data_IF_483047802318
#
_entry.id   IF_483047802318
#
_cell.length_a   1.000
_cell.length_b   1.000
_cell.length_c   1.000
_cell.angle_alpha   90.00
_cell.angle_beta   90.00
_cell.angle_gamma   90.00
#
_symmetry.space_group_name_H-M   'P 1'
#
loop_
_entity.id
_entity.type
_entity.pdbx_description
1 polymer ?
#
# COMPACT_ATOMS: atom_id res chain seq x y z
N UNK A 1 43.48 -19.69 -0.65
CA UNK A 1 42.26 -19.33 0.55
C UNK A 1 41.33 -21.00 0.53
N UNK A 2 40.85 -21.84 1.39
CA UNK A 2 40.25 -22.77 0.83
C UNK A 2 38.79 -22.24 0.46
N UNK A 3 38.48 -23.19 -0.32
CA UNK A 3 37.08 -22.90 -1.04
C UNK A 3 36.58 -23.05 0.10
N UNK A 4 35.10 -22.38 0.37
CA UNK A 4 33.86 -22.75 1.20
C UNK A 4 33.61 -24.10 0.67
N UNK A 5 33.50 -25.39 1.30
CA UNK A 5 32.71 -26.20 0.79
C UNK A 5 31.22 -26.10 1.41
N UNK A 6 30.30 -25.87 0.63
CA UNK A 6 29.22 -25.77 1.01
C UNK A 6 28.45 -27.25 1.39
N UNK A 7 28.26 -27.09 2.82
CA UNK A 7 27.71 -28.11 3.03
C UNK A 7 26.50 -28.49 1.95
N UNK A 8 26.63 -30.05 1.75
CA UNK A 8 25.49 -30.71 0.47
C UNK A 8 23.87 -30.97 1.87
N UNK A 9 24.12 -30.71 3.06
CA UNK A 9 22.45 -30.89 3.78
C UNK A 9 22.05 -29.82 3.20
N UNK A 10 20.26 -30.46 2.57
CA UNK A 10 19.25 -29.49 2.29
C UNK A 10 19.12 -28.55 3.61
N UNK A 11 18.83 -27.73 2.88
CA UNK A 11 18.31 -26.17 3.75
C UNK A 11 17.30 -26.48 4.41
N UNK A 12 17.02 -26.22 6.11
CA UNK A 12 15.85 -26.34 6.52
C UNK A 12 14.97 -25.79 6.22
N UNK A 13 13.63 -26.14 6.31
CA UNK A 13 12.31 -25.75 5.85
C UNK A 13 12.24 -24.69 7.09
N UNK A 14 12.24 -23.39 6.80
CA UNK A 14 11.32 -22.49 7.61
C UNK A 14 10.28 -22.68 8.22
N UNK A 15 9.82 -22.77 9.61
CA UNK A 15 7.86 -23.08 9.94
C UNK A 15 7.61 -21.71 9.21
N UNK A 16 6.17 -22.07 8.86
CA UNK A 16 5.12 -21.61 8.59
C UNK A 16 4.86 -20.39 9.14
N UNK A 17 4.75 -19.08 8.08
CA UNK A 17 4.77 -17.67 9.57
C UNK A 17 2.78 -17.83 9.80
N UNK A 18 2.38 -17.72 11.00
CA UNK A 18 1.07 -18.34 11.23
C UNK A 18 0.03 -16.81 10.75
N UNK A 19 0.26 -16.09 9.70
CA UNK A 19 -0.70 -14.72 9.44
C UNK A 19 -1.99 -15.50 9.73
N UNK A 20 -3.23 -14.58 9.74
CA UNK A 20 -4.59 -14.87 9.83
C UNK A 20 -4.89 -14.74 8.28
N UNK A 21 -5.85 -15.78 8.13
CA UNK A 21 -6.05 -15.73 6.62
C UNK A 21 -7.10 -15.27 6.86
N UNK A 22 -8.13 -14.13 5.62
CA UNK A 22 -8.70 -13.50 5.30
C UNK A 22 -10.06 -13.80 4.81
N UNK A 23 -11.04 -13.96 5.52
CA UNK A 23 -12.20 -14.60 4.75
C UNK A 23 -12.72 -13.40 4.30
N UNK A 24 -12.93 -14.23 2.29
CA UNK A 24 -13.03 -13.48 1.47
C UNK A 24 -14.75 -13.01 1.22
N UNK A 25 -15.28 -13.95 1.85
CA UNK A 25 -17.24 -14.04 1.65
C UNK A 25 -17.44 -13.06 3.11
N UNK A 26 -16.79 -12.97 4.06
CA UNK A 26 -16.87 -11.95 5.07
C UNK A 26 -17.16 -10.92 4.60
N UNK A 27 -15.81 -10.62 4.32
CA UNK A 27 -14.68 -9.26 3.34
C UNK A 27 -15.23 -7.77 3.16
N UNK A 28 -15.13 -7.11 3.47
CA UNK A 28 -15.82 -5.50 3.10
C UNK A 28 -14.54 -5.08 2.15
N UNK A 29 -15.36 -4.59 0.90
CA UNK A 29 -14.05 -4.04 0.01
C UNK A 29 -14.57 -2.70 0.12
N UNK A 30 -12.98 -2.50 -0.14
CA UNK A 30 -12.66 -0.75 0.19
C UNK A 30 -11.87 -0.31 -1.66
N UNK A 31 -12.11 0.66 -1.68
CA UNK A 31 -12.23 1.10 -3.36
C UNK A 31 -10.32 2.16 -2.96
N UNK A 32 -9.38 2.08 -3.80
CA UNK A 32 -8.44 3.34 -3.32
C UNK A 32 -8.26 3.23 -5.08
N UNK A 33 -7.43 4.79 -5.57
CA UNK A 33 -7.52 4.81 -7.25
C UNK A 33 -6.22 6.33 -6.38
N UNK A 34 -4.99 5.58 -7.52
CA UNK A 34 -3.80 6.19 -7.24
C UNK A 34 -3.90 7.03 -8.67
N UNK A 35 -4.00 8.26 -8.50
CA UNK A 35 -4.16 9.29 -9.39
C UNK A 35 -2.92 10.70 -9.52
N UNK A 36 -2.34 10.81 -10.64
CA UNK A 36 -1.81 12.01 -10.86
C UNK A 36 -2.14 13.20 -11.25
N UNK A 37 -2.29 14.49 -10.46
CA UNK A 37 -2.61 15.45 -10.63
C UNK A 37 -2.35 16.31 -11.91
N UNK A 38 -1.05 16.20 -12.30
CA UNK A 38 0.04 16.39 -13.25
C UNK A 38 0.85 18.05 -12.85
N UNK A 39 1.43 18.44 -13.31
CA UNK A 39 2.48 19.58 -12.94
C UNK A 39 1.87 20.92 -12.84
N UNK A 40 0.23 21.16 -12.90
CA UNK A 40 -0.02 22.55 -13.15
C UNK A 40 -0.82 22.49 -11.80
N UNK A 41 -0.17 22.55 -10.45
CA UNK A 41 -1.14 22.82 -9.53
C UNK A 41 -1.45 24.40 -9.51
N UNK A 42 -2.20 25.02 -9.38
CA UNK A 42 -2.81 26.49 -9.36
C UNK A 42 -1.74 26.75 -7.82
N UNK A 43 -1.58 28.10 -8.15
CA UNK A 43 -0.56 28.61 -6.96
C UNK A 43 -1.24 29.11 -5.88
N UNK A 44 -0.51 28.74 -4.97
CA UNK A 44 -1.39 29.17 -3.64
C UNK A 44 -1.44 30.90 -3.52
N UNK A 45 -2.16 31.35 -2.68
CA UNK A 45 -2.31 33.36 -2.70
C UNK A 45 -1.55 33.76 -2.78
N UNK A 46 0.31 33.61 -2.17
CA UNK A 46 1.43 34.00 -2.44
C UNK A 46 2.42 33.58 -3.44
N UNK A 47 1.50 32.88 -4.47
CA UNK A 47 1.79 32.61 -5.82
C UNK A 47 2.95 31.64 -5.90
N UNK A 48 3.10 31.08 -4.98
CA UNK A 48 3.96 29.31 -4.88
C UNK A 48 3.04 28.69 -5.27
N UNK A 49 3.23 27.48 -6.45
CA UNK A 49 2.77 26.02 -6.97
C UNK A 49 2.73 24.97 -5.68
N UNK A 50 1.33 24.92 -5.43
CA UNK A 50 1.41 24.05 -4.64
C UNK A 50 1.55 22.85 -5.40
N UNK A 51 2.72 21.81 -5.54
CA UNK A 51 2.70 20.77 -5.96
C UNK A 51 2.35 19.58 -5.50
N UNK A 52 1.25 18.99 -5.56
CA UNK A 52 0.31 18.18 -5.35
C UNK A 52 0.32 17.24 -6.67
N UNK A 53 1.16 16.21 -6.68
CA UNK A 53 1.52 15.72 -7.68
C UNK A 53 0.87 13.81 -7.87
N UNK A 54 1.15 13.44 -6.92
CA UNK A 54 0.26 12.40 -6.65
C UNK A 54 -0.93 12.79 -5.24
N UNK A 55 -1.50 11.87 -5.56
CA UNK A 55 -2.91 11.46 -4.75
C UNK A 55 -3.40 10.19 -4.09
N UNK A 56 -3.86 9.78 -3.44
CA UNK A 56 -5.20 8.55 -2.56
C UNK A 56 -6.46 8.82 -2.94
N UNK A 57 -6.98 8.42 -3.50
CA UNK A 57 -8.69 9.02 -3.68
C UNK A 57 -9.03 10.67 -3.53
N UNK A 58 -8.13 11.16 -4.38
CA UNK A 58 -7.88 12.89 -4.86
C UNK A 58 -7.24 13.68 -3.34
N UNK A 59 -6.73 12.58 -2.60
CA UNK A 59 -6.42 12.91 -1.19
C UNK A 59 -4.88 13.60 -1.10
N UNK A 60 -3.84 14.09 -1.08
CA UNK A 60 -2.60 13.96 -0.99
C UNK A 60 -2.14 14.41 0.48
N UNK A 61 -1.11 13.83 0.65
CA UNK A 61 -0.78 14.21 2.36
C UNK A 61 1.02 14.12 2.03
N UNK A 62 1.36 15.33 2.33
CA UNK A 62 2.66 16.02 1.49
C UNK A 62 3.79 16.42 2.62
N UNK A 63 3.83 15.22 3.63
CA UNK A 63 4.74 15.44 4.61
C UNK A 63 4.29 15.07 5.92
N UNK A 64 5.26 14.71 6.67
CA UNK A 64 5.37 14.14 7.98
C UNK A 64 5.35 15.45 8.83
N UNK A 65 4.19 16.51 8.83
CA UNK A 65 4.00 17.55 9.83
C UNK A 65 3.08 17.01 10.86
N UNK A 66 3.55 17.36 12.34
CA UNK A 66 3.06 16.84 13.39
C UNK A 66 1.45 17.64 13.29
N UNK A 67 1.60 18.94 12.78
CA UNK A 67 0.39 19.96 12.69
C UNK A 67 -0.49 19.42 11.67
N UNK A 68 -0.09 18.77 10.54
CA UNK A 68 -1.37 18.79 9.33
C UNK A 68 -1.53 17.01 9.23
N UNK A 69 -2.00 16.21 9.80
CA UNK A 69 -2.39 14.76 9.94
C UNK A 69 -3.58 14.72 9.19
N UNK A 70 -4.07 14.72 7.80
CA UNK A 70 -5.29 14.74 7.27
C UNK A 70 -5.96 13.36 8.63
N UNK A 71 -7.03 13.06 8.11
CA UNK A 71 -7.77 12.17 8.27
C UNK A 71 -7.97 11.22 7.60
N UNK A 72 -8.45 9.73 8.04
CA UNK A 72 -7.69 8.25 7.61
C UNK A 72 -8.26 8.21 6.44
N UNK A 73 -7.65 7.51 5.55
CA UNK A 73 -7.84 7.05 4.22
C UNK A 73 -9.21 6.19 4.43
N UNK A 74 -8.99 5.21 5.45
CA UNK A 74 -10.17 4.24 5.75
C UNK A 74 -10.01 3.77 6.83
N UNK A 75 -11.39 4.09 8.01
CA UNK A 75 -11.33 3.56 9.16
C UNK A 75 -11.01 2.11 9.34
N UNK A 76 -11.32 1.21 9.95
CA UNK A 76 -11.50 -0.81 9.78
C UNK A 76 -11.57 -0.98 11.13
N UNK A 77 -12.64 -2.23 11.29
CA UNK A 77 -12.92 -2.88 12.69
C UNK A 77 -11.68 -3.73 12.75
N UNK A 78 -11.44 -3.67 14.35
CA UNK A 78 -10.41 -4.79 14.73
C UNK A 78 -11.29 -5.99 14.49
N UNK A 79 -10.61 -7.16 13.93
CA UNK A 79 -10.79 -8.50 14.08
C UNK A 79 -11.71 -8.43 12.17
N UNK A 80 -11.79 -7.41 11.92
CA UNK A 80 -12.54 -7.97 10.26
C UNK A 80 -11.52 -7.89 9.21
N UNK A 81 -12.40 -9.09 8.27
CA UNK A 81 -11.36 -9.39 6.77
C UNK A 81 -12.13 -7.62 5.91
N UNK A 82 -10.75 -7.22 5.52
CA UNK A 82 -11.17 -6.54 4.36
C UNK A 82 -10.08 -6.63 2.88
N UNK A 83 -11.24 -6.26 1.61
CA UNK A 83 -10.13 -6.34 0.81
C UNK A 83 -9.95 -5.00 -0.13
N UNK A 84 -9.31 -4.41 -0.28
CA UNK A 84 -8.63 -3.50 -0.86
C UNK A 84 -8.95 -3.66 -2.36
N UNK A 85 -9.26 -3.29 -3.09
CA UNK A 85 -9.75 -2.76 -4.10
C UNK A 85 -8.75 -1.48 -4.80
N UNK A 86 -7.24 -1.94 -5.31
CA UNK A 86 -6.19 -1.13 -5.92
C UNK A 86 -6.68 -0.89 -7.40
N UNK A 87 -6.54 0.94 -7.68
CA UNK A 87 -6.74 1.26 -8.83
C UNK A 87 -5.18 1.94 -9.36
N UNK A 88 -4.24 1.60 -9.87
CA UNK A 88 -3.51 2.71 -10.64
C UNK A 88 -3.94 3.72 -11.76
N UNK A 89 -3.79 4.29 -11.48
CA UNK A 89 -4.56 4.74 -12.57
C UNK A 89 -3.54 5.98 -13.58
N UNK A 90 -1.97 5.92 -12.69
CA UNK A 90 -0.84 7.15 -13.42
C UNK A 90 -0.14 6.24 -14.04
N UNK A 91 0.70 6.72 -15.25
CA UNK A 91 1.56 6.14 -16.46
C UNK A 91 2.57 5.31 -15.47
N UNK A 92 2.93 5.68 -14.29
CA UNK A 92 3.77 4.93 -13.12
C UNK A 92 3.46 3.80 -12.56
N UNK A 93 5.04 3.13 -12.37
CA UNK A 93 4.61 2.20 -11.66
C UNK A 93 4.72 2.32 -9.68
N UNK A 94 4.05 2.10 -8.92
CA UNK A 94 4.20 2.24 -7.74
C UNK A 94 4.25 0.92 -6.90
N UNK A 95 5.30 0.81 -5.85
CA UNK A 95 5.51 -0.02 -5.36
C UNK A 95 4.53 0.69 -3.93
N UNK A 96 3.41 -0.05 -3.79
CA UNK A 96 2.25 0.70 -2.61
C UNK A 96 2.50 -0.75 -1.16
N UNK A 97 2.92 0.42 -0.17
CA UNK A 97 3.12 -0.32 1.06
C UNK A 97 2.24 0.11 2.04
N UNK A 98 1.76 -0.90 2.91
CA UNK A 98 0.97 -0.97 4.19
C UNK A 98 1.61 -1.24 5.54
N UNK A 99 2.17 0.51 6.50
CA UNK A 99 2.51 -0.11 8.09
C UNK A 99 1.86 -1.19 8.57
N UNK A 100 2.20 -2.13 9.84
CA UNK A 100 1.36 -2.98 10.51
C UNK A 100 0.57 -4.33 10.16
N UNK A 101 0.64 -4.28 8.66
CA UNK A 101 -0.73 -4.98 8.03
C UNK A 101 0.30 -5.99 6.81
N UNK A 102 0.09 -7.44 7.12
CA UNK A 102 0.11 -8.70 6.52
C UNK A 102 -0.75 -8.50 5.23
N UNK A 103 -1.13 -8.54 4.26
CA UNK A 103 -1.96 -8.78 2.77
C UNK A 103 -1.47 -9.70 2.03
N UNK A 104 -3.18 -10.37 1.96
CA UNK A 104 -2.86 -11.14 0.69
C UNK A 104 -3.17 -10.70 -0.59
N UNK A 105 -1.92 -10.93 -1.81
CA UNK A 105 -2.70 -10.13 -2.86
C UNK A 105 -3.27 -12.08 -3.90
N UNK A 106 -4.28 -10.99 -4.25
CA UNK A 106 -5.68 -12.02 -4.75
C UNK A 106 -5.97 -12.18 -6.25
N UNK A 107 -5.27 -11.23 -6.58
CA UNK A 107 -5.28 -10.88 -8.50
C UNK A 107 -4.72 -9.88 -8.60
N UNK A 108 -4.58 -10.01 -9.83
CA UNK A 108 -4.00 -8.45 -11.01
C UNK A 108 -4.43 -8.74 -12.34
N UNK A 109 -5.03 -7.13 -12.95
CA UNK A 109 -5.21 -6.94 -13.90
C UNK A 109 -4.42 -7.11 -15.42
N UNK A 110 -3.14 -7.34 -14.84
CA UNK A 110 -2.14 -7.59 -15.72
C UNK A 110 -1.09 -8.69 -15.43
N UNK A 111 -1.22 -9.25 -14.48
CA UNK A 111 -0.57 -10.39 -13.88
C UNK A 111 -1.41 -12.17 -13.36
N UNK A 112 -0.74 -13.20 -13.44
CA UNK A 112 -1.53 -14.27 -12.73
C UNK A 112 -0.77 -14.49 -11.66
N UNK A 113 -1.60 -14.53 -10.77
CA UNK A 113 -1.21 -13.93 -9.35
C UNK A 113 -1.68 -15.49 -8.77
N UNK A 114 -0.48 -16.18 -8.25
CA UNK A 114 -0.62 -17.21 -6.90
C UNK A 114 -0.87 -16.45 -5.89
N UNK A 115 -1.76 -16.62 -5.20
CA UNK A 115 -1.99 -16.04 -3.90
C UNK A 115 -0.93 -15.77 -2.98
N UNK A 116 -0.23 -14.36 -2.63
CA UNK A 116 0.81 -14.92 -1.30
C UNK A 116 0.57 -13.41 -0.49
N UNK A 117 1.35 -13.71 0.75
CA UNK A 117 1.77 -12.78 1.50
C UNK A 117 2.35 -11.67 1.18
N UNK A 118 2.25 -10.62 1.59
CA UNK A 118 3.27 -9.17 1.95
C UNK A 118 2.83 -8.08 2.54
N UNK A 119 3.73 -7.18 2.49
CA UNK A 119 3.17 -5.53 3.04
C UNK A 119 3.41 -4.99 1.76
N UNK A 120 3.92 -5.13 1.16
CA UNK A 120 4.36 -4.25 -0.11
C UNK A 120 3.88 -4.91 -1.81
N UNK A 121 3.14 -3.86 -2.66
CA UNK A 121 2.43 -4.52 -4.02
C UNK A 121 3.35 -3.70 -4.77
N UNK A 122 3.88 -4.24 -5.86
CA UNK A 122 4.26 -3.26 -7.14
C UNK A 122 3.09 -3.36 -7.94
N UNK A 123 2.81 -2.08 -8.18
CA UNK A 123 1.40 -2.05 -9.16
C UNK A 123 2.02 -1.23 -10.16
N UNK A 124 1.90 -2.12 -11.56
CA UNK A 124 2.62 -1.44 -12.86
C UNK A 124 1.47 -0.26 -13.20
N UNK A 125 1.61 0.81 -14.08
CA UNK A 125 0.46 1.91 -14.50
C UNK A 125 -0.56 1.38 -15.49
N UNK A 126 -1.72 1.87 -15.04
CA UNK A 126 -2.84 1.46 -15.17
C UNK A 126 -3.23 -0.18 -14.56
N UNK A 127 -2.66 -0.27 -13.75
CA UNK A 127 -2.81 -1.34 -13.53
C UNK A 127 -4.00 -1.66 -12.08
N UNK A 128 -5.12 -2.77 -12.18
CA UNK A 128 -6.11 -2.87 -10.74
C UNK A 128 -5.15 -4.67 -9.97
N UNK A 129 -4.85 -4.43 -8.94
CA UNK A 129 -4.91 -5.18 -7.82
C UNK A 129 -5.70 -5.09 -6.41
N UNK A 130 -6.36 -6.65 -6.74
CA UNK A 130 -7.00 -6.54 -4.96
C UNK A 130 -5.95 -7.27 -4.36
N UNK A 131 -6.01 -6.70 -3.16
CA UNK A 131 -5.28 -7.50 -2.02
C UNK A 131 -6.55 -7.57 -0.69
N UNK A 132 -6.53 -8.62 0.02
CA UNK A 132 -7.06 -9.02 1.53
C UNK A 132 -6.14 -9.14 2.25
N UNK A 133 -6.97 -8.47 4.04
CA UNK A 133 -6.22 -8.47 5.31
C UNK A 133 -7.00 -9.12 6.10
N UNK A 134 -7.09 -9.29 7.37
CA UNK A 134 -7.43 -9.70 8.53
C UNK A 134 -6.67 -8.38 9.05
N UNK A 135 -7.66 -7.52 10.13
CA UNK A 135 -7.67 -6.05 10.49
C UNK A 135 -7.05 -6.29 11.92
N UNK A 136 -5.88 -6.63 12.16
CA UNK A 136 -5.66 -7.72 13.52
C UNK A 136 -4.54 -6.55 14.61
N UNK A 137 -4.37 -5.74 13.90
CA UNK A 137 -3.23 -4.78 14.27
C UNK A 137 -3.99 -3.39 14.87
N UNK A 138 -4.44 -3.36 15.98
CA UNK A 138 -4.96 -1.98 15.98
C UNK A 138 -3.95 -0.73 16.36
N UNK A 139 -4.19 0.21 15.50
CA UNK A 139 -3.20 1.39 15.60
C UNK A 139 -3.83 2.17 14.38
N UNK A 140 -2.57 3.38 14.02
CA UNK A 140 -2.51 4.54 12.73
C UNK A 140 -1.49 3.64 11.79
N UNK A 141 -1.97 3.18 10.87
CA UNK A 141 -0.60 2.38 9.88
C UNK A 141 -0.60 3.40 8.67
N UNK A 142 0.80 3.88 8.28
CA UNK A 142 1.01 4.42 6.78
C UNK A 142 0.69 3.58 6.07
N UNK A 143 -0.30 4.67 4.67
CA UNK A 143 -0.30 3.91 3.50
C UNK A 143 0.16 4.82 2.30
N UNK A 144 1.59 4.04 1.68
CA UNK A 144 1.97 5.08 0.77
C UNK A 144 2.79 4.31 -0.27
N UNK A 145 3.16 4.60 -1.28
CA UNK A 145 4.06 4.59 -2.27
C UNK A 145 5.55 4.55 -1.77
N UNK A 146 6.28 3.46 -1.91
CA UNK A 146 7.65 3.16 -1.35
C UNK A 146 8.68 4.06 -2.28
N UNK A 147 8.65 4.79 -3.42
CA UNK A 147 9.30 5.77 -4.38
C UNK A 147 8.67 6.78 -3.12
N UNK A 148 10.21 7.57 -2.65
CA UNK A 148 10.22 8.63 -1.65
C UNK A 148 9.66 9.99 -2.37
N UNK A 149 10.11 10.22 -3.90
CA UNK A 149 9.53 11.27 -3.99
C UNK A 149 7.98 10.88 -4.49
N UNK A 150 7.36 10.18 -4.79
CA UNK A 150 5.80 9.98 -4.89
C UNK A 150 5.22 10.10 -3.61
N UNK A 151 6.17 9.20 -2.27
CA UNK A 151 5.37 9.81 -1.20
C UNK A 151 5.74 11.05 -0.83
N UNK A 152 6.69 11.78 -0.68
CA UNK A 152 6.82 13.48 -0.44
C UNK A 152 5.65 14.02 -1.29
N UNK A 153 5.31 13.68 -2.40
CA UNK A 153 4.49 15.24 -3.30
C UNK A 153 3.19 14.56 -3.13
N UNK A 154 2.41 13.29 -2.45
CA UNK A 154 1.37 13.34 -1.70
C UNK A 154 0.78 12.12 -2.01
N UNK A 155 1.41 10.71 -2.58
CA UNK A 155 0.79 9.48 -2.68
C UNK A 155 1.11 8.83 -1.22
N UNK A 156 1.07 9.30 0.12
CA UNK A 156 1.02 9.22 1.14
C UNK A 156 -0.39 9.44 2.04
N UNK A 157 -1.06 8.98 3.46
CA UNK A 157 -2.20 8.42 3.80
C UNK A 157 -2.21 7.94 5.22
N UNK A 158 -2.60 7.56 5.36
CA UNK A 158 -3.26 6.36 6.46
C UNK A 158 -4.48 5.64 6.84
N UNK A 159 -4.12 4.44 7.86
CA UNK A 159 -5.71 3.85 7.74
C UNK A 159 -5.80 3.60 9.49
N UNK A 160 -6.94 3.34 9.60
CA UNK A 160 -7.23 3.26 11.43
C UNK A 160 -7.58 2.16 11.55
N UNK A 161 -7.15 1.43 12.12
CA UNK A 161 -7.62 -0.01 12.99
C UNK A 161 -8.11 0.37 14.42
N UNK A 162 -9.36 -0.19 14.69
CA UNK A 162 -10.02 0.13 16.21
C UNK A 162 -10.89 -0.52 16.56
#
# INVERSE_FOLDING_TARGET
SPANQGSDQPMPRLPLNPLPQPDLDAAETLKFVFEWEGAISPADEQGKAKHKFWTINRRAWEGMSHNNIPAPLAKLTLGKTYIFDLKNNTPHNHPIHIHGVMFKVLKSTKKKIDPFFTDTVLMEKNERVKIAFVADNPGRWMYHCHVIEHMKTGLMGYIEIA
#
